data_IF_849122293819
#
_entry.id   IF_849122293819
#
_cell.length_a   1.000
_cell.length_b   1.000
_cell.length_c   1.000
_cell.angle_alpha   90.00
_cell.angle_beta   90.00
_cell.angle_gamma   90.00
#
_symmetry.space_group_name_H-M   'P 1'
#
loop_
_entity.id
_entity.type
_entity.pdbx_description
1 polymer ?
#
# COMPACT_ATOMS: atom_id res chain seq x y z
N UNK A 1 -0.51 -12.34 -27.16
CA UNK A 1 0.57 -11.28 -26.95
C UNK A 1 1.95 -11.42 -25.59
N UNK A 2 3.03 -12.31 -26.22
CA UNK A 2 3.64 -12.46 -25.10
C UNK A 2 4.76 -11.12 -24.77
N UNK A 3 4.46 -10.15 -24.01
CA UNK A 3 5.21 -9.34 -24.08
C UNK A 3 6.93 -10.06 -23.22
N UNK A 4 7.83 -10.02 -24.03
CA UNK A 4 9.00 -10.27 -23.68
C UNK A 4 9.23 -9.20 -22.16
N UNK A 5 9.29 -10.21 -21.17
CA UNK A 5 9.62 -9.53 -19.53
C UNK A 5 11.10 -9.28 -19.71
N UNK A 6 11.31 -7.87 -19.51
CA UNK A 6 12.68 -7.56 -19.40
C UNK A 6 13.51 -8.48 -18.07
N UNK A 7 14.59 -8.92 -19.12
CA UNK A 7 15.47 -9.27 -17.64
C UNK A 7 15.64 -8.53 -16.49
N UNK A 8 16.01 -7.23 -16.58
CA UNK A 8 16.13 -6.29 -15.55
C UNK A 8 15.48 -4.92 -15.67
N UNK A 9 15.10 -4.34 -14.49
CA UNK A 9 14.32 -2.96 -14.47
C UNK A 9 15.52 -1.67 -14.06
N UNK A 10 15.82 -0.63 -14.92
CA UNK A 10 16.13 0.42 -14.03
C UNK A 10 15.49 0.88 -13.41
N UNK A 11 15.61 2.41 -12.95
CA UNK A 11 15.49 3.02 -11.68
C UNK A 11 14.00 3.59 -12.68
N UNK A 12 14.21 4.21 -13.59
CA UNK A 12 12.80 4.40 -14.60
C UNK A 12 11.83 3.94 -14.98
N UNK A 13 12.45 2.22 -15.52
CA UNK A 13 11.00 1.39 -15.48
C UNK A 13 10.58 0.91 -13.98
N UNK A 14 11.46 0.56 -13.25
CA UNK A 14 10.78 0.05 -11.69
C UNK A 14 10.15 0.93 -11.17
N UNK A 15 9.88 2.58 -11.43
CA UNK A 15 9.08 3.66 -11.10
C UNK A 15 7.71 3.54 -11.69
N UNK A 16 8.19 3.33 -13.00
CA UNK A 16 6.66 2.49 -14.06
C UNK A 16 5.52 1.47 -13.66
N UNK A 17 6.40 0.33 -13.30
CA UNK A 17 6.32 -0.47 -12.69
C UNK A 17 5.26 -0.32 -11.58
N UNK A 18 6.52 -0.30 -10.83
CA UNK A 18 5.55 0.36 -9.41
C UNK A 18 3.85 1.51 -9.57
N UNK A 19 4.02 2.37 -10.78
CA UNK A 19 2.95 2.82 -10.66
C UNK A 19 1.89 2.27 -11.43
N UNK A 20 2.24 0.99 -12.39
CA UNK A 20 1.17 0.04 -13.14
C UNK A 20 0.21 -1.05 -11.79
N UNK A 21 1.17 -1.33 -11.32
CA UNK A 21 0.68 -2.42 -10.13
C UNK A 21 0.53 -1.67 -8.62
N UNK A 22 1.23 -0.96 -8.19
CA UNK A 22 0.00 -0.05 -6.63
C UNK A 22 -0.65 1.28 -7.23
N UNK A 23 -1.00 1.72 -8.43
CA UNK A 23 -1.19 3.31 -8.94
C UNK A 23 -0.88 4.49 -8.82
N UNK A 24 0.59 4.16 -8.07
CA UNK A 24 1.26 5.32 -7.39
C UNK A 24 2.40 5.57 -7.84
N UNK A 25 2.94 6.71 -8.58
CA UNK A 25 4.43 6.40 -9.10
C UNK A 25 5.17 7.08 -7.77
N UNK A 26 6.35 6.59 -7.72
CA UNK A 26 7.55 7.04 -6.73
C UNK A 26 8.31 7.82 -7.49
N UNK A 27 8.96 8.75 -6.52
CA UNK A 27 10.08 9.74 -6.79
C UNK A 27 11.27 8.75 -7.55
N UNK A 28 12.23 8.82 -8.13
CA UNK A 28 13.33 8.60 -8.67
C UNK A 28 14.08 8.87 -7.24
N UNK A 29 14.44 9.45 -6.72
CA UNK A 29 15.23 10.09 -5.52
C UNK A 29 14.53 9.35 -4.29
N UNK A 30 13.06 9.07 -3.91
CA UNK A 30 12.95 8.13 -2.89
C UNK A 30 13.15 6.87 -3.26
N UNK A 31 13.10 6.08 -4.95
CA UNK A 31 13.66 4.94 -5.30
C UNK A 31 15.39 4.92 -4.50
N UNK A 32 15.69 5.80 -5.16
CA UNK A 32 17.35 6.07 -4.73
C UNK A 32 17.62 6.02 -3.62
N UNK A 33 16.95 7.01 -2.57
CA UNK A 33 17.08 6.63 -1.12
C UNK A 33 16.99 5.47 -0.59
N UNK A 34 15.68 4.42 -1.05
CA UNK A 34 15.40 3.06 -0.67
C UNK A 34 16.36 2.31 -0.61
N UNK A 35 17.15 2.21 -1.62
CA UNK A 35 17.87 1.09 -2.32
C UNK A 35 19.29 1.11 -1.51
N UNK A 36 19.34 2.86 -0.92
CA UNK A 36 20.67 2.94 -0.04
C UNK A 36 20.44 2.65 1.34
N UNK A 37 19.31 2.59 1.86
CA UNK A 37 19.24 2.81 3.24
C UNK A 37 19.29 1.38 3.65
N UNK A 38 19.45 0.26 2.69
CA UNK A 38 19.64 -1.51 3.33
C UNK A 38 17.90 -1.66 3.70
N UNK A 39 17.31 -2.46 4.62
CA UNK A 39 16.55 -3.18 4.81
C UNK A 39 16.02 -2.66 6.02
N UNK A 40 15.71 -1.67 6.08
CA UNK A 40 14.88 -0.67 7.39
C UNK A 40 13.56 -0.85 7.24
N UNK A 41 12.83 -1.43 8.39
CA UNK A 41 11.20 -2.02 8.34
C UNK A 41 10.87 -0.40 9.15
N UNK A 42 10.24 0.89 8.47
CA UNK A 42 9.74 1.77 8.49
C UNK A 42 8.38 1.71 9.38
N UNK A 43 8.98 1.27 10.79
CA UNK A 43 7.63 1.22 12.00
C UNK A 43 6.64 2.63 12.01
N UNK A 44 5.72 2.13 11.58
CA UNK A 44 4.36 3.51 12.60
C UNK A 44 3.04 2.56 11.45
N UNK A 45 2.00 2.40 12.02
CA UNK A 45 0.68 1.40 11.71
C UNK A 45 0.42 2.87 10.46
N UNK A 46 0.67 3.00 8.90
CA UNK A 46 -0.14 3.68 8.21
C UNK A 46 0.13 2.73 6.92
N UNK A 47 -0.45 3.59 5.53
CA UNK A 47 -0.75 3.18 4.22
C UNK A 47 1.07 2.68 3.77
N UNK A 48 0.93 1.61 3.63
CA UNK A 48 2.32 0.78 3.35
C UNK A 48 3.15 1.61 2.60
N UNK A 49 4.34 1.89 2.55
CA UNK A 49 5.12 3.20 1.90
C UNK A 49 5.78 2.27 0.15
N UNK A 50 5.53 2.66 -0.49
CA UNK A 50 5.93 2.52 -2.09
C UNK A 50 7.42 1.44 -2.33
N UNK A 51 7.88 1.75 -1.53
CA UNK A 51 9.58 1.31 -1.58
C UNK A 51 9.32 0.74 0.04
N UNK A 52 8.84 0.11 0.59
CA UNK A 52 8.85 -1.46 1.40
C UNK A 52 9.03 -2.38 1.00
N UNK A 53 10.00 -2.65 1.80
CA UNK A 53 10.98 -4.24 1.10
C UNK A 53 11.61 -4.21 -0.31
N UNK A 54 11.80 -3.23 -0.92
CA UNK A 54 12.06 -2.72 -2.08
C UNK A 54 13.70 -3.92 -2.55
N UNK A 55 13.47 -4.17 -3.24
CA UNK A 55 14.84 -5.11 -3.69
C UNK A 55 16.00 -4.46 -3.79
N UNK A 56 17.38 -5.05 -3.49
CA UNK A 56 18.53 -3.84 -3.55
C UNK A 56 18.78 -4.08 -4.92
N UNK A 57 19.55 -3.07 -6.20
CA UNK A 57 20.56 -3.42 -7.27
C UNK A 57 20.99 -4.55 -7.23
N UNK A 58 21.02 -5.08 -8.28
CA UNK A 58 21.94 -5.72 -8.76
C UNK A 58 23.89 -5.54 -8.75
N UNK A 59 24.48 -6.52 -8.42
CA UNK A 59 26.26 -5.69 -7.81
C UNK A 59 26.36 -4.90 -9.46
N UNK A 60 26.86 -4.03 -9.48
CA UNK A 60 27.28 -3.77 -10.64
C UNK A 60 28.42 -4.43 -11.56
N UNK A 61 27.99 -4.25 -12.67
CA UNK A 61 29.36 -4.96 -13.92
C UNK A 61 30.72 -4.00 -13.72
N UNK A 62 30.42 -2.89 -13.73
CA UNK A 62 31.53 -2.35 -14.09
C UNK A 62 31.14 -0.23 -12.76
N UNK A 63 32.56 0.04 -12.68
CA UNK A 63 32.12 1.32 -11.95
C UNK A 63 31.27 2.20 -12.72
N UNK A 64 31.07 2.29 -13.75
CA UNK A 64 29.71 3.36 -14.71
C UNK A 64 28.42 2.79 -14.45
N UNK A 65 28.71 1.69 -14.70
CA UNK A 65 27.37 0.84 -15.11
C UNK A 65 26.30 1.62 -14.41
N UNK A 66 25.05 1.90 -14.64
CA UNK A 66 23.47 2.01 -14.37
C UNK A 66 22.90 1.18 -13.29
N UNK A 67 22.67 1.34 -12.39
CA UNK A 67 21.78 0.18 -11.60
C UNK A 67 21.19 -0.38 -12.25
N UNK A 68 20.63 -1.84 -11.96
CA UNK A 68 19.72 -2.70 -12.52
C UNK A 68 19.48 -3.71 -11.47
N UNK A 69 18.15 -3.87 -11.63
CA UNK A 69 17.08 -4.55 -10.74
C UNK A 69 17.23 -5.67 -11.26
N UNK A 70 16.77 -7.18 -11.07
CA UNK A 70 16.34 -8.26 -11.15
C UNK A 70 14.58 -8.33 -11.13
N UNK A 71 14.16 -8.59 -12.69
CA UNK A 71 13.05 -8.32 -12.69
C UNK A 71 12.37 -9.44 -12.14
N UNK A 72 12.32 -10.60 -11.86
CA UNK A 72 12.04 -11.59 -10.99
C UNK A 72 11.83 -11.03 -9.68
N UNK A 73 12.57 -10.54 -9.16
CA UNK A 73 12.72 -10.00 -7.58
C UNK A 73 12.08 -8.91 -7.43
N UNK A 74 12.18 -8.41 -8.11
CA UNK A 74 10.65 -6.97 -8.00
C UNK A 74 9.38 -7.31 -8.82
N UNK A 75 9.13 -7.87 -9.52
CA UNK A 75 7.97 -8.80 -9.79
C UNK A 75 7.55 -9.85 -8.78
N UNK A 76 8.16 -10.74 -8.04
CA UNK A 76 7.80 -11.30 -7.07
C UNK A 76 7.36 -10.52 -5.71
N UNK A 77 8.22 -9.17 -5.43
CA UNK A 77 8.38 -8.54 -4.19
C UNK A 77 6.97 -7.52 -4.57
N UNK A 78 6.48 -6.95 -5.97
CA UNK A 78 5.53 -6.23 -6.34
C UNK A 78 3.93 -7.32 -6.03
N UNK A 79 4.13 -8.36 -5.85
CA UNK A 79 2.62 -9.36 -6.13
C UNK A 79 2.61 -10.01 -4.93
N UNK A 80 3.57 -9.73 -3.93
CA UNK A 80 3.14 -9.91 -2.39
C UNK A 80 3.51 -8.34 -1.77
N UNK A 81 3.51 -7.15 -2.25
CA UNK A 81 3.53 -6.00 -1.51
C UNK A 81 2.19 -5.58 -0.58
N UNK A 82 2.93 -5.40 0.44
CA UNK A 82 1.28 -4.82 1.43
C UNK A 82 0.64 -3.81 0.81
N UNK A 83 0.96 -2.53 -0.05
CA UNK A 83 -0.17 -2.02 -0.45
C UNK A 83 -1.00 -2.43 -1.30
N UNK A 84 -0.86 -3.69 -2.03
CA UNK A 84 -1.85 -4.57 -2.67
C UNK A 84 -3.26 -4.41 -1.55
N UNK A 85 -2.90 -5.19 -0.57
CA UNK A 85 -3.98 -5.80 0.34
C UNK A 85 -4.24 -4.34 1.13
N UNK A 86 -3.81 -3.26 0.93
CA UNK A 86 -4.28 -2.08 1.91
C UNK A 86 -4.92 -1.61 0.63
N UNK A 87 -4.70 -1.48 -0.45
CA UNK A 87 -5.29 -0.87 -1.73
C UNK A 87 -6.60 -1.44 -1.89
N UNK A 88 -7.06 -3.12 -1.80
CA UNK A 88 -7.99 -3.75 -1.74
C UNK A 88 -8.78 -3.07 -0.48
N UNK A 89 -8.57 -3.03 0.59
CA UNK A 89 -9.68 -3.00 2.02
C UNK A 89 -9.80 -1.53 1.74
N UNK A 90 -9.10 -0.39 1.25
CA UNK A 90 -9.65 0.88 0.93
C UNK A 90 -10.89 0.77 -0.27
N UNK A 91 -10.60 -0.23 -1.21
CA UNK A 91 -11.76 0.09 -2.23
C UNK A 91 -13.07 -0.95 -1.92
N UNK A 92 -12.83 -1.99 -0.66
CA UNK A 92 -13.95 -2.50 -0.37
C UNK A 92 -14.81 -1.63 0.80
N UNK A 93 -14.44 -0.83 1.59
CA UNK A 93 -15.08 -0.03 2.77
C UNK A 93 -15.71 0.93 1.76
N UNK A 94 -14.94 1.88 0.62
CA UNK A 94 -16.03 2.59 -0.53
C UNK A 94 -16.51 1.94 -0.89
N UNK A 95 -16.98 0.36 -1.31
CA UNK A 95 -17.73 0.30 -2.16
C UNK A 95 -18.94 -0.68 -1.46
N UNK A 96 -18.71 -0.83 -0.18
CA UNK A 96 -19.54 -1.14 1.16
C UNK A 96 -20.57 -0.05 1.27
N UNK A 97 -19.47 1.11 1.78
CA UNK A 97 -20.61 2.36 1.81
C UNK A 97 -21.15 2.55 0.68
N UNK A 98 -21.02 2.42 -0.59
CA UNK A 98 -21.83 2.86 -1.64
C UNK A 98 -23.07 2.24 -1.93
N UNK A 99 -22.95 1.17 -1.62
CA UNK A 99 -23.98 0.14 -1.53
C UNK A 99 -25.15 0.45 -0.48
N UNK A 100 -24.86 0.96 0.41
CA UNK A 100 -25.38 1.14 1.75
C UNK A 100 -25.54 0.51 2.70
N UNK A 101 -24.23 -0.70 2.89
CA UNK A 101 -23.71 -1.64 3.86
C UNK A 101 -23.62 -1.18 5.71
N UNK A 102 -24.52 -1.89 6.10
CA UNK A 102 -24.10 -1.19 7.38
C UNK A 102 -22.63 -0.89 8.32
N UNK A 103 -23.02 0.77 8.76
CA UNK A 103 -21.66 1.23 9.20
C UNK A 103 -21.04 0.40 9.94
N UNK A 104 -21.40 -0.02 11.23
CA UNK A 104 -20.86 -0.56 11.72
C UNK A 104 -20.00 -1.76 11.56
N UNK A 105 -20.52 -2.42 10.47
CA UNK A 105 -20.27 -3.76 9.57
C UNK A 105 -19.13 -3.84 8.88
N UNK A 106 -18.91 -2.83 7.98
CA UNK A 106 -17.90 -1.59 7.67
C UNK A 106 -17.08 -1.69 8.23
N UNK A 107 -16.91 -0.84 9.50
CA UNK A 107 -15.49 -0.19 10.28
C UNK A 107 -15.19 -1.52 11.01
N UNK A 108 -16.29 -2.29 11.69
CA UNK A 108 -15.70 -3.60 11.79
C UNK A 108 -14.92 -4.59 11.21
N UNK A 109 -14.92 -4.61 9.68
CA UNK A 109 -14.55 -5.68 8.27
C UNK A 109 -13.00 -4.69 8.46
N UNK A 110 -13.36 -3.10 7.85
CA UNK A 110 -12.19 -2.71 7.93
C UNK A 110 -10.40 -2.39 9.40
N UNK A 111 -11.27 -2.81 10.22
CA UNK A 111 -10.65 -2.97 11.02
C UNK A 111 -9.62 -3.98 11.32
N UNK A 112 -10.49 -5.09 10.79
CA UNK A 112 -10.32 -6.42 11.25
C UNK A 112 -9.00 -6.38 9.66
N UNK A 113 -9.34 -5.81 8.54
CA UNK A 113 -8.35 -5.88 7.20
C UNK A 113 -7.13 -4.60 7.63
N UNK A 114 -6.94 -4.22 8.88
CA UNK A 114 -5.81 -3.31 9.23
C UNK A 114 -5.37 -2.18 8.94
N UNK A 115 -6.85 -1.53 8.83
CA UNK A 115 -7.21 -0.16 8.19
C UNK A 115 -6.77 0.85 9.38
N UNK A 116 -6.64 2.11 9.47
CA UNK A 116 -6.43 3.13 10.76
C UNK A 116 -7.56 3.63 10.56
N UNK A 117 -7.61 4.28 11.82
CA UNK A 117 -8.71 5.16 12.67
C UNK A 117 -8.68 6.13 11.16
N UNK A 118 -7.36 6.80 11.05
CA UNK A 118 -7.62 8.07 10.17
C UNK A 118 -8.35 7.84 8.92
N UNK A 119 -8.19 6.21 8.00
CA UNK A 119 -8.17 6.25 6.96
C UNK A 119 -9.77 5.91 6.70
N UNK A 120 -10.20 4.98 8.28
CA UNK A 120 -11.68 4.71 8.33
C UNK A 120 -12.33 6.35 8.67
N UNK A 121 -12.15 6.90 9.33
CA UNK A 121 -12.52 8.75 9.25
C UNK A 121 -12.70 8.94 8.10
N UNK A 122 -11.78 9.31 7.00
CA UNK A 122 -11.55 9.58 6.11
C UNK A 122 -12.59 9.06 4.70
N UNK A 123 -13.10 7.70 4.72
CA UNK A 123 -13.58 7.25 3.91
C UNK A 123 -15.18 7.26 4.04
N UNK A 124 -15.68 7.23 5.97
CA UNK A 124 -17.08 7.93 5.84
C UNK A 124 -17.32 9.26 5.54
N UNK A 125 -16.58 10.09 5.78
CA UNK A 125 -16.85 11.15 5.91
C UNK A 125 -16.69 12.07 3.68
N UNK A 126 -15.83 10.96 3.23
CA UNK A 126 -15.88 10.95 1.93
C UNK A 126 -17.60 10.35 1.32
N UNK A 127 -18.14 9.40 2.04
CA UNK A 127 -19.41 8.98 1.39
C UNK A 127 -20.51 9.68 1.64
N UNK A 128 -20.68 10.42 3.38
CA UNK A 128 -21.77 10.94 3.67
C UNK A 128 -21.42 12.63 3.63
N UNK A 129 -20.38 12.74 3.51
CA UNK A 129 -19.60 14.67 3.43
C UNK A 129 -20.31 15.40 4.42
N UNK A 130 -20.03 14.26 5.47
CA UNK A 130 -19.67 14.99 6.95
C UNK A 130 -18.23 15.15 7.23
N UNK A 131 -17.91 15.95 8.20
CA UNK A 131 -16.83 16.54 8.68
C UNK A 131 -16.51 15.76 10.07
N UNK A 132 -16.80 14.38 10.45
CA UNK A 132 -16.15 13.86 12.00
C UNK A 132 -14.94 13.95 12.09
N UNK A 133 -14.46 14.30 13.41
CA UNK A 133 -13.30 13.54 13.58
C UNK A 133 -12.88 12.68 13.95
N UNK A 134 -11.29 12.60 14.01
CA UNK A 134 -10.87 11.11 14.06
C UNK A 134 -11.40 10.32 15.36
N UNK A 135 -11.12 11.24 16.71
CA UNK A 135 -11.73 10.89 17.82
C UNK A 135 -12.98 10.90 17.88
N UNK A 136 -13.97 11.91 17.67
CA UNK A 136 -15.29 10.62 17.66
C UNK A 136 -15.61 9.97 16.88
N UNK A 137 -15.10 9.71 15.54
CA UNK A 137 -15.33 7.67 14.91
C UNK A 137 -14.46 6.77 15.91
N UNK A 138 -13.33 7.31 16.55
CA UNK A 138 -12.62 6.32 17.39
C UNK A 138 -13.58 6.13 18.65
N UNK A 139 -13.90 7.14 19.01
CA UNK A 139 -14.96 6.87 20.63
C UNK A 139 -15.76 6.21 20.27
N UNK A 140 -16.91 6.35 18.98
CA UNK A 140 -18.48 5.71 18.91
C UNK A 140 -17.69 3.98 18.55
N UNK A 141 -16.78 3.53 17.53
CA UNK A 141 -16.72 2.75 16.81
C UNK A 141 -15.48 1.55 17.80
N UNK A 142 -14.71 2.40 18.93
CA UNK A 142 -13.40 1.23 19.54
C UNK A 142 -13.63 0.33 19.84
N UNK A 143 -15.29 -0.20 20.00
CA UNK A 143 -15.72 -1.32 20.65
C UNK A 143 -15.87 -2.95 19.61
N UNK A 144 -15.91 -2.48 18.12
CA UNK A 144 -15.85 -2.82 17.47
C UNK A 144 -14.61 -3.88 17.32
N UNK A 145 -13.43 -2.53 17.74
CA UNK A 145 -11.85 -3.28 17.59
C UNK A 145 -11.82 -4.54 18.65
N UNK A 146 -11.73 -4.40 19.89
CA UNK A 146 -12.45 -5.71 21.15
C UNK A 146 -13.14 -6.43 20.39
N UNK A 147 -14.08 -6.51 20.16
CA UNK A 147 -14.67 -8.15 19.32
C UNK A 147 -14.28 -8.73 18.31
N UNK A 148 -13.40 -9.57 18.32
CA UNK A 148 -13.33 -10.15 16.83
C UNK A 148 -14.65 -10.81 16.57
N UNK A 149 -15.21 -10.94 14.76
CA UNK A 149 -15.98 -10.81 14.29
C UNK A 149 -16.51 -12.32 14.44
N UNK A 150 -17.42 -12.78 15.06
CA UNK A 150 -17.91 -13.92 15.40
C UNK A 150 -18.59 -14.49 13.75
N UNK A 151 -17.68 -15.43 13.35
CA UNK A 151 -17.84 -16.31 12.27
C UNK A 151 -19.51 -17.02 12.08
#
# INVERSE_FOLDING_TARGET
MSTDRPATYSYKELAARIEQVLGERPSLSALRAAAAQGRRTSSTLSRPRLTVGMPAPLPPTSRTAPAAFSAEAVEAWLQDHPRLAWNQAMSEIHDALARGDDVEAVVGKALADGLSWRHITAALNAHDDRQRSIAGVHKRYRHLAEKPPRA
#
